data_IF_149697512990
#
_entry.id   IF_149697512990
#
_cell.length_a   1.000
_cell.length_b   1.000
_cell.length_c   1.000
_cell.angle_alpha   90.00
_cell.angle_beta   90.00
_cell.angle_gamma   90.00
#
_symmetry.space_group_name_H-M   'P 1'
#
loop_
_entity.id
_entity.type
_entity.pdbx_description
1 polymer ?
#
# COMPACT_ATOMS: atom_id res chain seq x y z
N UNK A 1 -39.72 -1.98 -68.52
CA UNK A 1 -38.19 -2.15 -68.12
C UNK A 1 -37.92 -1.87 -66.55
N UNK A 2 -38.42 -2.67 -65.75
CA UNK A 2 -38.78 -1.98 -64.18
C UNK A 2 -37.33 -2.38 -62.89
N UNK A 3 -36.22 -1.15 -63.15
CA UNK A 3 -35.53 -1.00 -62.19
C UNK A 3 -35.48 -1.14 -60.71
N UNK A 4 -35.36 -2.18 -60.38
CA UNK A 4 -34.97 -2.63 -58.73
C UNK A 4 -34.06 -2.15 -58.55
N UNK A 5 -33.67 -0.63 -57.36
CA UNK A 5 -33.52 -0.57 -56.69
C UNK A 5 -33.19 -0.96 -55.36
N UNK A 6 -31.84 -2.24 -55.00
CA UNK A 6 -32.06 -2.39 -53.77
C UNK A 6 -30.71 -1.35 -52.59
N UNK A 7 -31.59 -1.16 -51.77
CA UNK A 7 -30.73 -0.04 -50.92
C UNK A 7 -30.54 -0.71 -50.20
N UNK A 8 -28.97 -1.23 -49.88
CA UNK A 8 -27.97 -1.82 -49.12
C UNK A 8 -28.21 -0.74 -47.50
N UNK A 9 -28.63 -1.10 -46.64
CA UNK A 9 -28.68 -0.46 -45.41
C UNK A 9 -27.10 -0.79 -44.82
N UNK A 10 -26.57 0.34 -44.81
CA UNK A 10 -25.18 -0.38 -43.54
C UNK A 10 -25.28 0.01 -42.24
N UNK A 11 -25.61 -1.25 -41.57
CA UNK A 11 -25.86 -1.23 -40.02
C UNK A 11 -24.43 -1.09 -39.80
N UNK A 12 -23.81 -0.05 -39.26
CA UNK A 12 -23.06 0.87 -38.61
C UNK A 12 -23.10 0.21 -36.83
N UNK A 13 -22.50 -1.28 -36.63
CA UNK A 13 -22.20 -1.41 -35.10
C UNK A 13 -21.54 -0.14 -34.60
N UNK A 14 -22.08 0.76 -33.75
CA UNK A 14 -21.51 1.31 -32.71
C UNK A 14 -20.89 0.55 -31.69
N UNK A 15 -20.10 0.17 -31.53
CA UNK A 15 -19.39 -1.15 -30.29
C UNK A 15 -19.59 0.11 -29.54
N UNK A 16 -20.12 -0.18 -28.68
CA UNK A 16 -20.15 1.08 -26.67
C UNK A 16 -18.84 0.17 -26.23
N UNK A 17 -17.83 0.48 -26.85
CA UNK A 17 -16.80 0.35 -25.71
C UNK A 17 -17.11 0.28 -24.33
N UNK A 18 -17.33 -0.21 -23.40
CA UNK A 18 -17.54 -0.20 -21.90
C UNK A 18 -16.30 0.19 -21.40
N UNK A 19 -15.97 1.60 -20.95
CA UNK A 19 -15.12 2.06 -20.51
C UNK A 19 -14.51 1.09 -19.25
N UNK A 20 -13.44 0.24 -19.55
CA UNK A 20 -12.98 -0.64 -18.47
C UNK A 20 -11.98 0.50 -17.42
N UNK A 21 -12.58 -0.37 -16.16
CA UNK A 21 -12.29 0.85 -14.57
C UNK A 21 -12.34 -0.33 -13.85
N UNK A 22 -11.09 0.18 -12.87
CA UNK A 22 -10.35 -0.38 -11.80
C UNK A 22 -10.53 0.11 -10.31
N UNK A 23 -11.12 -0.51 -9.72
CA UNK A 23 -11.16 -0.10 -8.36
C UNK A 23 -10.13 -0.82 -7.76
N UNK A 24 -9.42 0.73 -6.53
CA UNK A 24 -8.06 0.08 -5.92
C UNK A 24 -9.02 1.01 -4.20
N UNK A 25 -8.87 0.24 -3.25
CA UNK A 25 -9.10 0.53 -2.00
C UNK A 25 -7.52 0.59 -1.33
N UNK A 26 -7.17 1.45 -0.79
CA UNK A 26 -6.12 2.00 0.24
C UNK A 26 -6.99 2.23 1.62
N UNK A 27 -6.08 1.41 2.61
CA UNK A 27 -6.06 1.04 4.52
C UNK A 27 -5.05 1.87 4.43
N UNK A 28 -5.05 2.42 5.70
CA UNK A 28 -4.20 3.42 6.63
C UNK A 28 -3.42 2.37 7.04
N UNK A 29 -2.78 2.62 8.81
CA UNK A 29 -2.43 1.37 9.23
C UNK A 29 -2.86 0.90 10.26
N UNK A 30 -2.18 -0.84 10.15
CA UNK A 30 -2.40 -2.01 10.54
C UNK A 30 -1.73 -1.88 11.42
N UNK A 31 -2.24 -1.90 12.51
CA UNK A 31 -1.47 -2.64 13.89
C UNK A 31 -1.94 -3.18 15.14
N UNK A 32 -1.06 -4.04 15.79
CA UNK A 32 -1.57 -5.19 16.98
C UNK A 32 -0.60 -4.50 18.03
N UNK A 33 -1.84 -3.81 18.87
CA UNK A 33 -1.29 -3.20 19.97
C UNK A 33 -1.36 -4.45 21.11
N UNK A 34 -0.55 -3.92 22.53
CA UNK A 34 -1.06 -5.23 23.26
C UNK A 34 -2.38 -5.79 23.63
N UNK A 35 -3.30 -4.82 24.00
CA UNK A 35 -4.66 -4.85 24.53
C UNK A 35 -4.95 -5.93 23.13
N UNK A 36 -5.02 -5.71 22.05
CA UNK A 36 -5.38 -6.19 20.74
C UNK A 36 -5.18 -7.80 21.04
N UNK A 37 -3.71 -7.95 20.99
CA UNK A 37 -3.12 -9.18 21.39
C UNK A 37 -3.98 -9.72 22.82
N UNK A 38 -3.79 -9.50 23.81
CA UNK A 38 -5.04 -10.24 24.87
C UNK A 38 -5.95 -10.15 24.62
N UNK A 39 -6.90 -9.34 24.21
CA UNK A 39 -8.72 -9.61 23.82
C UNK A 39 -8.52 -10.81 23.09
N UNK A 40 -7.47 -10.99 21.74
CA UNK A 40 -8.02 -12.19 20.83
C UNK A 40 -7.30 -13.33 21.31
N UNK A 41 -6.21 -13.47 22.22
CA UNK A 41 -5.68 -14.65 22.74
C UNK A 41 -6.87 -15.40 23.01
N UNK A 42 -7.09 -16.96 22.45
CA UNK A 42 -7.67 -18.15 22.71
C UNK A 42 -6.35 -19.96 22.93
N UNK A 43 -5.61 -19.54 24.24
CA UNK A 43 -5.00 -20.69 24.04
C UNK A 43 -3.89 -20.50 23.57
N UNK A 44 -3.49 -21.21 22.51
CA UNK A 44 -1.86 -20.80 22.29
C UNK A 44 -2.20 -20.46 20.18
N UNK A 45 -3.56 -20.27 19.81
CA UNK A 45 -3.65 -18.87 19.11
C UNK A 45 -4.62 -17.36 19.10
N UNK A 46 -4.65 -16.96 18.14
CA UNK A 46 -5.66 -15.19 18.27
C UNK A 46 -6.10 -15.37 16.80
N UNK A 47 -7.64 -15.26 17.97
CA UNK A 47 -9.12 -14.94 16.58
C UNK A 47 -9.23 -13.60 16.56
N UNK A 48 -8.81 -13.68 15.43
CA UNK A 48 -9.03 -12.24 14.70
C UNK A 48 -10.32 -11.96 13.81
N UNK A 49 -10.70 -12.87 13.69
CA UNK A 49 -11.74 -13.25 12.35
C UNK A 49 -13.12 -11.97 12.51
N UNK A 50 -13.03 -11.88 13.45
CA UNK A 50 -14.21 -10.62 13.86
C UNK A 50 -13.84 -9.26 13.87
N UNK A 51 -12.47 -8.81 13.42
CA UNK A 51 -12.28 -7.66 13.72
C UNK A 51 -12.42 -7.01 12.70
N UNK A 52 -12.36 -7.89 11.81
CA UNK A 52 -12.98 -7.42 9.96
C UNK A 52 -13.87 -7.63 9.31
N UNK A 53 -14.83 -8.75 10.37
CA UNK A 53 -16.49 -8.58 9.60
C UNK A 53 -17.17 -7.68 8.69
N UNK A 54 -16.97 -6.30 9.36
CA UNK A 54 -17.94 -5.40 9.27
C UNK A 54 -17.56 -4.20 8.07
N UNK A 55 -16.29 -4.64 7.28
CA UNK A 55 -15.44 -4.04 6.20
C UNK A 55 -15.40 -5.11 5.23
N UNK A 56 -15.32 -6.40 5.53
CA UNK A 56 -14.69 -8.01 4.62
C UNK A 56 -15.64 -7.26 3.20
N UNK A 57 -16.92 -7.08 3.27
CA UNK A 57 -18.16 -6.44 2.23
C UNK A 57 -17.63 -5.68 1.13
N UNK A 58 -16.85 -4.77 1.59
CA UNK A 58 -15.94 -3.01 0.60
C UNK A 58 -14.79 -3.76 0.37
N UNK A 59 -14.10 -4.35 1.54
CA UNK A 59 -12.92 -4.91 0.87
C UNK A 59 -12.87 -6.19 -0.26
N UNK A 60 -14.08 -6.75 -0.76
CA UNK A 60 -14.00 -7.89 -1.37
C UNK A 60 -14.21 -6.94 -2.75
N UNK A 61 -15.19 -6.36 -2.30
CA UNK A 61 -16.07 -5.54 -3.80
C UNK A 61 -15.34 -4.99 -4.51
N UNK A 62 -13.78 -4.41 -4.32
CA UNK A 62 -12.61 -3.89 -5.08
C UNK A 62 -12.08 -5.16 -6.00
N UNK A 63 -11.27 -3.97 -7.26
CA UNK A 63 -10.32 -5.50 -8.08
C UNK A 63 -9.00 -5.55 -7.06
N UNK A 64 -8.48 -4.29 -6.20
CA UNK A 64 -7.26 -4.81 -5.56
C UNK A 64 -7.60 -3.73 -4.62
N UNK A 65 -7.08 -4.14 -2.85
CA UNK A 65 -7.43 -3.69 -1.74
C UNK A 65 -5.33 -3.57 -0.76
N UNK A 66 -5.21 -2.49 -0.81
CA UNK A 66 -4.03 -2.53 -0.15
C UNK A 66 -4.00 -1.88 1.03
N UNK A 67 -3.17 -2.21 2.20
CA UNK A 67 -2.82 -2.07 3.56
C UNK A 67 -1.32 -1.57 3.98
N UNK A 68 -1.44 -0.73 4.68
CA UNK A 68 -0.17 0.02 5.15
C UNK A 68 -0.39 -1.14 6.64
N UNK A 69 1.03 -2.60 6.57
CA UNK A 69 1.17 -3.40 7.47
C UNK A 69 2.34 -2.80 8.55
N UNK A 70 1.63 -1.86 9.97
CA UNK A 70 2.87 -1.60 10.88
C UNK A 70 3.07 -2.12 11.63
N UNK A 71 3.32 -3.26 11.55
CA UNK A 71 3.87 -4.21 12.65
C UNK A 71 4.58 -5.98 12.07
N UNK A 72 5.83 -5.75 12.49
CA UNK A 72 6.47 -7.08 12.20
C UNK A 72 6.05 -8.65 12.57
N UNK A 73 5.96 -9.20 11.76
CA UNK A 73 5.56 -10.56 12.03
C UNK A 73 6.79 -11.30 12.67
N UNK A 74 7.45 -10.73 13.91
CA UNK A 74 8.49 -10.71 14.21
C UNK A 74 9.05 -12.17 15.22
N UNK A 75 7.62 -13.28 15.30
CA UNK A 75 7.87 -14.31 16.25
C UNK A 75 7.61 -14.29 17.79
N UNK A 76 7.64 -15.29 18.47
CA UNK A 76 7.00 -15.22 20.08
C UNK A 76 8.48 -14.25 20.76
N UNK A 77 8.32 -13.89 21.81
CA UNK A 77 7.32 -13.17 22.50
C UNK A 77 6.91 -12.23 21.33
N UNK A 78 5.02 -12.17 21.70
CA UNK A 78 4.45 -11.53 20.57
C UNK A 78 4.10 -10.06 22.08
N UNK A 79 4.37 -9.04 21.28
CA UNK A 79 3.97 -7.67 21.93
C UNK A 79 3.26 -6.44 21.06
N UNK A 80 2.80 -5.47 22.18
CA UNK A 80 2.34 -4.08 21.37
C UNK A 80 3.44 -3.24 21.50
N UNK A 81 2.92 -2.11 21.27
CA UNK A 81 3.65 -1.06 21.63
C UNK A 81 5.12 -0.79 22.52
N UNK A 82 6.56 -0.14 22.77
CA UNK A 82 6.83 0.11 21.60
C UNK A 82 7.64 -0.55 20.45
N UNK A 83 7.95 -1.75 20.52
CA UNK A 83 8.72 -3.21 20.22
C UNK A 83 7.34 -4.29 19.58
N UNK A 84 6.83 -3.68 18.33
CA UNK A 84 5.72 -4.99 18.20
C UNK A 84 6.32 -6.20 17.67
N UNK A 85 5.45 -6.84 17.98
CA UNK A 85 5.73 -8.43 16.66
C UNK A 85 3.95 -8.97 17.08
N UNK A 86 3.55 -9.08 16.01
CA UNK A 86 2.52 -9.62 15.59
C UNK A 86 2.69 -10.90 15.51
N UNK A 87 1.07 -11.68 15.95
CA UNK A 87 1.10 -13.53 15.15
C UNK A 87 0.56 -13.12 13.81
N UNK A 88 0.91 -14.59 13.07
CA UNK A 88 0.53 -14.41 11.87
C UNK A 88 -0.90 -14.54 11.44
N UNK A 89 -1.51 -14.66 12.76
CA UNK A 89 -3.48 -14.91 12.44
C UNK A 89 -3.64 -13.31 12.57
N UNK A 90 -2.81 -12.17 12.04
CA UNK A 90 -2.83 -10.87 12.00
C UNK A 90 -2.90 -10.77 10.64
N UNK A 91 -2.08 -11.34 9.91
CA UNK A 91 -1.78 -11.75 8.53
C UNK A 91 -2.59 -11.82 7.74
N UNK A 92 -3.05 -13.58 8.36
CA UNK A 92 -4.25 -14.09 7.57
C UNK A 92 -5.74 -13.03 7.85
N UNK A 93 -6.03 -13.06 8.85
CA UNK A 93 -7.56 -12.21 8.88
C UNK A 93 -7.96 -11.13 8.37
N UNK A 94 -6.33 -10.45 7.80
CA UNK A 94 -6.20 -9.51 6.48
C UNK A 94 -6.44 -9.81 5.43
N UNK A 95 -5.87 -11.26 5.23
CA UNK A 95 -5.84 -11.48 3.86
C UNK A 95 -7.61 -12.05 3.71
N UNK A 96 -8.13 -12.97 4.63
CA UNK A 96 -9.60 -13.20 4.74
C UNK A 96 -10.27 -12.46 4.27
N UNK A 97 -10.34 -10.65 4.87
CA UNK A 97 -11.20 -10.10 4.53
C UNK A 97 -10.94 -9.29 3.25
N UNK A 98 -10.09 -9.84 2.54
CA UNK A 98 -9.94 -9.39 1.05
C UNK A 98 -8.53 -8.58 0.74
N UNK A 99 -7.86 -8.02 1.67
CA UNK A 99 -6.45 -7.21 1.34
C UNK A 99 -5.40 -8.58 0.20
N UNK A 100 -5.03 -7.59 -0.37
CA UNK A 100 -4.19 -8.40 -1.21
C UNK A 100 -2.95 -7.98 -1.38
N UNK A 101 -2.24 -7.02 -0.58
CA UNK A 101 -1.15 -6.12 -0.88
C UNK A 101 -0.92 -5.46 0.69
N UNK A 102 0.63 -5.93 0.80
CA UNK A 102 1.26 -5.37 2.13
C UNK A 102 2.05 -4.32 2.42
N UNK A 103 1.96 -2.93 2.63
CA UNK A 103 2.71 -2.01 2.44
C UNK A 103 4.04 -2.30 3.66
N UNK A 104 5.35 -2.14 3.93
CA UNK A 104 5.98 -2.67 4.93
C UNK A 104 7.11 -1.64 5.10
N UNK A 105 7.57 -0.35 4.28
CA UNK A 105 8.09 0.57 4.02
C UNK A 105 7.53 0.93 5.39
N UNK A 106 7.87 0.91 6.59
CA UNK A 106 7.03 1.92 7.46
C UNK A 106 8.52 1.91 8.76
N UNK A 107 7.79 2.90 10.08
CA UNK A 107 8.98 3.50 10.73
C UNK A 107 8.77 1.83 12.13
N UNK A 108 8.24 0.45 11.81
CA UNK A 108 7.81 -0.21 12.93
C UNK A 108 8.85 -1.36 11.92
N UNK A 109 8.31 -1.46 10.90
CA UNK A 109 9.52 -2.82 10.02
C UNK A 109 10.73 -3.16 10.84
N UNK A 110 11.20 -2.58 11.35
CA UNK A 110 12.51 -2.77 12.47
C UNK A 110 12.53 -3.25 14.03
N UNK A 111 11.42 -3.50 14.13
CA UNK A 111 10.82 -3.07 15.99
C UNK A 111 11.57 -4.50 16.38
N UNK A 112 11.66 -5.78 15.91
CA UNK A 112 12.23 -6.94 16.16
C UNK A 112 13.62 -7.42 15.68
N UNK A 113 13.93 -6.02 14.81
CA UNK A 113 15.55 -6.18 14.32
C UNK A 113 15.79 -6.65 12.81
N UNK A 114 17.08 -7.07 12.13
CA UNK A 114 16.51 -7.57 11.02
C UNK A 114 16.33 -8.86 10.54
N UNK A 115 16.23 -9.56 11.85
CA UNK A 115 15.78 -10.97 12.28
C UNK A 115 14.07 -11.12 12.13
N UNK A 116 13.56 -9.95 12.84
CA UNK A 116 11.74 -9.50 12.67
C UNK A 116 11.52 -9.66 11.06
N UNK A 117 12.36 -8.46 10.68
CA UNK A 117 12.15 -8.48 9.13
C UNK A 117 12.16 -9.22 8.15
N UNK A 118 13.41 -10.03 7.77
CA UNK A 118 13.53 -10.80 7.69
C UNK A 118 12.22 -12.39 7.98
N UNK A 119 11.84 -12.84 9.25
CA UNK A 119 11.11 -13.70 9.65
C UNK A 119 9.52 -12.79 9.01
N UNK A 120 9.16 -11.66 8.96
CA UNK A 120 7.76 -11.32 8.56
C UNK A 120 8.12 -11.12 6.81
N UNK A 121 9.15 -11.22 5.76
CA UNK A 121 8.84 -11.43 4.88
C UNK A 121 9.01 -12.87 4.49
N UNK A 122 9.97 -13.82 5.59
CA UNK A 122 9.13 -15.49 4.96
C UNK A 122 8.13 -15.49 5.18
N UNK A 123 7.26 -15.01 6.35
CA UNK A 123 6.10 -15.62 6.60
C UNK A 123 4.95 -14.81 5.97
N UNK A 124 5.27 -13.82 5.57
CA UNK A 124 3.81 -13.09 4.04
C UNK A 124 4.25 -14.37 3.04
N UNK A 125 5.30 -14.67 2.25
CA UNK A 125 5.80 -15.41 1.45
C UNK A 125 5.08 -16.78 1.59
N UNK A 126 5.18 -17.42 2.79
CA UNK A 126 5.04 -18.85 3.01
C UNK A 126 2.88 -18.91 2.71
N UNK A 127 3.08 -17.85 3.55
CA UNK A 127 0.98 -17.56 3.07
C UNK A 127 0.10 -17.05 1.75
N UNK A 128 1.69 -17.02 0.86
CA UNK A 128 1.03 -16.04 -0.37
C UNK A 128 0.59 -14.47 -0.60
N UNK A 129 1.08 -13.96 0.50
CA UNK A 129 0.75 -12.28 0.72
C UNK A 129 1.37 -12.00 -0.09
N UNK A 130 0.59 -10.83 -1.19
CA UNK A 130 1.97 -9.77 -2.09
C UNK A 130 2.45 -8.85 -0.91
N UNK A 131 3.57 -8.70 -1.02
CA UNK A 131 4.05 -7.07 -0.09
C UNK A 131 5.13 -6.59 -0.84
N UNK A 132 5.54 -5.18 -0.33
CA UNK A 132 6.72 -4.66 -0.94
C UNK A 132 6.79 -3.61 0.64
N UNK A 133 8.29 -3.00 -0.22
CA UNK A 133 8.93 -1.93 0.99
C UNK A 133 10.09 -2.05 1.73
N UNK A 134 10.19 -3.79 2.08
CA UNK A 134 11.66 -4.63 2.81
C UNK A 134 12.16 -5.49 1.78
N UNK A 135 13.23 -5.73 2.08
CA UNK A 135 13.65 -6.72 1.22
C UNK A 135 14.91 -7.66 1.51
N UNK A 136 15.03 -8.83 1.26
CA UNK A 136 16.40 -9.83 1.76
C UNK A 136 17.47 -9.34 1.54
N UNK A 137 17.70 -8.50 0.25
CA UNK A 137 18.90 -8.31 -0.72
C UNK A 137 18.58 -7.57 -1.50
N UNK A 138 19.77 -7.46 -1.97
CA UNK A 138 19.57 -6.33 -3.14
C UNK A 138 18.76 -7.32 -4.88
N UNK A 139 19.20 -8.50 -4.90
CA UNK A 139 18.82 -9.46 -5.62
C UNK A 139 17.21 -9.66 -5.03
N UNK A 140 16.79 -9.41 -4.34
CA UNK A 140 15.13 -9.93 -3.80
C UNK A 140 14.17 -8.34 -4.12
N UNK A 141 15.31 -7.30 -3.69
CA UNK A 141 14.80 -6.31 -4.22
C UNK A 141 14.63 -5.95 -5.89
N UNK A 142 15.75 -5.83 -6.85
CA UNK A 142 15.55 -6.10 -8.40
C UNK A 142 14.75 -7.33 -9.00
N UNK A 143 14.94 -8.43 -8.01
CA UNK A 143 13.51 -9.16 -8.46
C UNK A 143 12.09 -8.56 -8.94
N UNK A 144 11.48 -8.22 -7.46
CA UNK A 144 10.43 -7.96 -6.95
C UNK A 144 9.97 -6.31 -6.61
N UNK A 145 10.85 -5.25 -7.33
CA UNK A 145 10.88 -4.09 -7.39
C UNK A 145 11.39 -3.33 -8.45
N UNK A 146 10.57 -2.15 -8.91
CA UNK A 146 9.42 -1.89 -8.91
C UNK A 146 8.32 -2.81 -8.97
N UNK A 147 6.95 -2.99 -7.82
CA UNK A 147 6.20 -4.01 -7.90
C UNK A 147 5.07 -4.03 -9.17
N UNK A 148 5.01 -4.96 -10.27
CA UNK A 148 4.04 -4.77 -10.83
C UNK A 148 2.88 -5.41 -10.48
N UNK A 149 1.61 -4.72 -10.77
CA UNK A 149 0.30 -4.96 -10.75
C UNK A 149 -0.93 -5.71 -12.05
N UNK A 150 -0.83 -6.54 -12.58
CA UNK A 150 -1.78 -6.72 -13.64
C UNK A 150 -3.13 -7.28 -12.97
N UNK A 151 -3.83 -6.01 -13.35
CA UNK A 151 -5.32 -6.24 -13.59
C UNK A 151 -6.31 -5.81 -13.87
N UNK A 152 -7.59 -6.44 -14.60
CA UNK A 152 -7.85 -6.49 -15.63
C UNK A 152 -6.90 -6.22 -17.01
N UNK A 153 -7.21 -4.73 -17.81
CA UNK A 153 -6.18 -4.71 -18.53
C UNK A 153 -5.07 -3.43 -18.15
N UNK A 154 -5.00 -3.11 -16.78
CA UNK A 154 -4.28 -2.13 -16.25
C UNK A 154 -3.21 -2.80 -15.71
N UNK A 155 -1.88 -1.99 -16.09
CA UNK A 155 -0.50 -2.14 -15.73
C UNK A 155 -0.64 -1.27 -14.25
N UNK A 156 -0.01 -1.32 -13.23
CA UNK A 156 -0.22 -0.51 -12.10
C UNK A 156 1.39 -0.83 -11.93
N UNK A 157 2.04 0.26 -11.16
CA UNK A 157 3.90 -0.09 -10.27
C UNK A 157 3.06 0.66 -8.67
N UNK A 158 3.53 -0.55 -8.19
CA UNK A 158 3.65 0.46 -6.50
C UNK A 158 4.53 0.05 -5.93
N UNK A 159 5.02 1.53 -5.58
CA UNK A 159 6.32 1.62 -5.12
C UNK A 159 6.09 2.25 -3.42
N UNK A 160 6.82 2.00 -2.24
CA UNK A 160 6.69 2.16 -1.16
C UNK A 160 7.89 2.62 -0.38
N UNK A 161 8.11 3.52 0.50
CA UNK A 161 9.11 4.28 0.98
C UNK A 161 8.88 4.58 2.42
N UNK A 162 9.41 4.51 3.62
CA UNK A 162 9.21 4.96 4.81
C UNK A 162 10.38 6.55 5.55
N UNK A 163 9.96 7.30 5.85
CA UNK A 163 11.11 8.41 6.41
C UNK A 163 12.15 7.39 7.31
N UNK A 164 11.73 6.52 7.81
CA UNK A 164 13.15 6.16 8.45
C UNK A 164 12.28 4.83 9.42
N UNK A 165 13.06 4.22 10.29
CA UNK A 165 12.63 3.02 11.45
C UNK A 165 12.87 2.89 12.84
N UNK A 166 12.78 4.17 13.62
CA UNK A 166 12.40 4.33 14.92
C UNK A 166 14.23 4.57 15.63
N UNK A 167 15.16 4.88 14.57
CA UNK A 167 16.53 4.77 15.13
C UNK A 167 17.17 3.51 14.59
N UNK A 168 16.29 2.35 14.63
CA UNK A 168 17.35 1.52 14.57
C UNK A 168 17.46 0.79 12.89
N UNK A 169 18.78 0.32 12.66
CA UNK A 169 19.69 0.54 11.62
C UNK A 169 19.19 -0.74 11.09
N UNK A 170 19.03 -0.57 9.37
CA UNK A 170 18.94 -2.36 8.88
C UNK A 170 20.34 -2.60 8.78
N UNK A 171 20.60 -4.39 8.74
CA UNK A 171 21.52 -4.62 8.69
C UNK A 171 22.14 -4.99 7.54
N UNK A 172 23.24 -5.00 6.65
CA UNK A 172 23.15 -5.64 5.50
C UNK A 172 23.17 -6.92 5.48
N UNK A 173 22.83 -7.87 4.43
CA UNK A 173 22.16 -6.92 3.10
C UNK A 173 20.49 -6.78 2.88
N UNK A 174 20.05 -7.25 4.08
CA UNK A 174 18.61 -6.64 4.00
C UNK A 174 18.63 -5.16 4.05
N UNK A 175 17.56 -4.86 2.96
CA UNK A 175 16.95 -3.29 2.84
C UNK A 175 15.31 -3.16 2.80
N UNK A 176 15.58 -1.70 3.75
CA UNK A 176 14.42 -1.05 3.97
C UNK A 176 14.61 -0.20 3.05
N UNK A 177 13.70 0.23 2.01
CA UNK A 177 13.47 1.78 1.38
C UNK A 177 12.70 3.00 1.84
N UNK A 178 13.73 3.57 2.42
CA UNK A 178 13.90 4.81 2.54
C UNK A 178 13.34 6.02 2.02
N UNK A 179 12.76 7.06 2.55
CA UNK A 179 12.86 8.33 1.38
C UNK A 179 14.17 8.89 0.97
N UNK A 180 14.54 8.78 0.03
CA UNK A 180 15.84 9.29 -0.73
C UNK A 180 15.16 9.55 -2.09
N UNK A 181 15.42 10.72 -2.61
CA UNK A 181 15.26 11.33 -3.77
C UNK A 181 15.89 10.94 -4.70
N UNK A 182 17.81 10.53 -4.78
CA UNK A 182 18.00 10.03 -5.95
C UNK A 182 17.53 8.72 -6.18
N UNK A 183 17.28 7.49 -4.89
CA UNK A 183 17.02 6.57 -4.66
C UNK A 183 15.18 6.48 -6.08
N UNK A 184 14.75 7.07 -5.18
CA UNK A 184 13.30 7.20 -5.52
C UNK A 184 13.14 7.21 -7.30
N UNK A 185 14.02 8.42 -7.73
CA UNK A 185 14.28 8.86 -8.84
C UNK A 185 14.57 7.63 -9.99
N UNK A 186 15.45 6.86 -9.26
CA UNK A 186 16.05 5.45 -10.18
C UNK A 186 14.74 4.66 -10.12
N UNK A 187 14.22 4.36 -9.43
CA UNK A 187 13.17 3.43 -8.88
C UNK A 187 11.85 4.00 -9.64
N UNK A 188 11.44 5.21 -10.18
CA UNK A 188 10.56 5.73 -10.97
C UNK A 188 10.56 5.87 -12.39
N UNK A 189 12.35 5.85 -12.91
CA UNK A 189 12.86 5.59 -13.81
C UNK A 189 12.89 3.87 -14.66
N UNK A 190 13.24 2.96 -13.74
CA UNK A 190 12.36 2.18 -13.91
C UNK A 190 11.19 1.60 -14.10
N UNK A 191 10.43 2.12 -13.24
CA UNK A 191 9.00 1.70 -12.83
C UNK A 191 8.30 1.92 -14.36
N UNK A 192 8.55 3.24 -14.99
CA UNK A 192 8.18 3.72 -16.28
C UNK A 192 8.87 2.84 -17.61
N UNK A 193 10.13 2.17 -17.28
CA UNK A 193 10.03 1.01 -18.04
C UNK A 193 9.04 -0.72 -18.49
N UNK A 194 8.22 -0.26 -17.83
CA UNK A 194 6.78 -1.40 -17.64
C UNK A 194 5.68 -0.67 -18.61
N UNK A 195 5.92 0.40 -19.01
CA UNK A 195 4.89 1.64 -19.49
C UNK A 195 3.21 1.25 -18.49
N UNK A 196 3.35 1.65 -17.32
CA UNK A 196 2.35 1.33 -16.87
C UNK A 196 1.53 2.60 -16.62
N UNK A 197 -0.31 2.04 -16.43
CA UNK A 197 -1.12 2.61 -16.81
C UNK A 197 -1.05 4.14 -15.41
N UNK A 198 -0.82 3.42 -14.28
CA UNK A 198 -0.34 4.45 -12.92
C UNK A 198 0.57 3.78 -12.50
N UNK A 199 1.51 4.76 -11.87
CA UNK A 199 2.92 5.08 -11.04
C UNK A 199 2.02 5.10 -9.44
N UNK A 200 1.53 4.24 -8.54
CA UNK A 200 1.43 4.78 -7.05
C UNK A 200 2.51 4.79 -6.29
N UNK A 201 2.78 5.55 -5.26
CA UNK A 201 3.60 6.08 -4.14
C UNK A 201 3.41 6.15 -3.41
N UNK A 202 3.72 4.84 -2.30
CA UNK A 202 2.93 4.50 -0.40
C UNK A 202 3.92 5.07 0.22
N UNK A 203 3.51 6.37 1.02
CA UNK A 203 4.47 6.81 1.55
C UNK A 203 4.21 6.95 3.28
N UNK A 204 4.83 6.18 3.92
CA UNK A 204 5.33 6.17 5.96
C UNK A 204 6.52 7.21 5.92
N UNK A 205 5.33 8.61 6.17
CA UNK A 205 5.90 9.97 6.12
C UNK A 205 4.79 10.58 7.19
N UNK A 206 5.77 12.24 7.67
CA UNK A 206 4.88 13.62 8.24
C UNK A 206 5.40 13.14 9.82
N UNK A 207 4.19 14.19 10.35
CA UNK A 207 4.93 13.90 12.00
C UNK A 207 3.35 13.25 12.58
N UNK A 208 3.60 12.32 13.82
CA UNK A 208 2.67 11.65 14.11
C UNK A 208 1.79 12.48 14.93
N UNK A 209 0.27 12.45 14.65
CA UNK A 209 -0.65 13.37 15.24
C UNK A 209 -1.44 14.75 14.68
N UNK A 210 -0.50 14.97 13.47
CA UNK A 210 -0.74 15.68 12.84
C UNK A 210 -1.51 15.87 12.13
N UNK A 211 -2.68 16.93 11.84
CA UNK A 211 -3.75 16.41 10.72
C UNK A 211 -3.85 17.56 9.46
N UNK A 212 -2.52 18.14 9.83
CA UNK A 212 -2.24 18.88 8.79
C UNK A 212 -0.67 18.36 8.00
N UNK A 213 -0.68 18.47 6.75
CA UNK A 213 0.19 18.18 6.14
C UNK A 213 1.60 18.75 6.46
N UNK A 214 2.55 18.18 7.07
CA UNK A 214 3.66 19.01 6.88
C UNK A 214 4.59 19.91 5.52
N UNK A 215 4.74 20.96 5.69
CA UNK A 215 5.74 21.34 4.53
C UNK A 215 6.55 20.21 4.00
N UNK A 216 7.50 19.45 4.20
CA UNK A 216 8.01 18.55 3.72
C UNK A 216 7.29 17.60 3.27
N UNK A 217 5.91 17.09 3.39
CA UNK A 217 5.00 15.76 2.83
C UNK A 217 4.57 17.16 1.61
N UNK A 218 4.58 17.95 1.96
CA UNK A 218 4.06 18.88 0.45
C UNK A 218 5.01 19.00 -0.87
N UNK A 219 6.08 19.19 0.08
CA UNK A 219 6.66 19.66 -1.01
C UNK A 219 7.44 18.30 -1.92
N UNK A 220 7.42 17.05 -1.10
CA UNK A 220 7.85 15.84 -1.25
C UNK A 220 6.72 14.86 -2.65
N UNK A 221 5.48 15.23 -2.37
CA UNK A 221 4.48 15.18 -3.21
C UNK A 221 4.48 16.14 -4.34
N UNK A 222 4.48 16.68 -4.67
CA UNK A 222 5.03 17.73 -5.59
C UNK A 222 6.22 17.34 -6.03
N UNK A 223 7.21 16.80 -5.71
CA UNK A 223 8.17 16.40 -6.29
C UNK A 223 7.88 15.34 -7.12
N UNK A 224 7.49 13.91 -6.45
CA UNK A 224 6.64 12.48 -6.41
C UNK A 224 6.24 12.97 -8.29
N UNK A 225 5.32 13.78 -8.16
CA UNK A 225 4.14 14.18 -9.38
C UNK A 225 5.09 14.41 -10.48
N UNK A 226 6.03 15.71 -10.28
CA UNK A 226 6.73 15.97 -10.94
C UNK A 226 7.84 15.01 -11.79
N UNK A 227 8.06 13.87 -11.15
CA UNK A 227 8.33 12.50 -11.58
C UNK A 227 7.71 11.89 -12.16
N UNK A 228 6.58 12.15 -12.17
CA UNK A 228 5.48 10.93 -13.00
C UNK A 228 4.53 10.17 -12.43
N UNK A 229 4.92 10.42 -10.84
CA UNK A 229 3.75 9.68 -10.10
C UNK A 229 2.12 10.10 -10.50
N UNK A 230 1.59 9.42 -10.20
CA UNK A 230 -0.07 9.23 -10.68
C UNK A 230 -0.61 9.50 -9.56
N UNK A 231 -0.78 8.95 -8.56
CA UNK A 231 -1.08 9.02 -6.90
C UNK A 231 0.02 8.77 -6.03
N UNK A 232 -0.43 9.50 -5.21
CA UNK A 232 0.71 9.36 -3.52
C UNK A 232 -0.33 9.06 -2.32
N UNK A 233 0.17 8.41 -1.77
CA UNK A 233 -0.89 7.34 -0.57
C UNK A 233 -0.01 7.41 0.60
N UNK A 234 -0.62 8.63 1.60
CA UNK A 234 0.54 8.86 2.79
C UNK A 234 -0.27 7.76 3.87
N UNK A 235 0.88 7.59 5.02
CA UNK A 235 0.14 6.96 6.45
C UNK A 235 1.27 7.26 7.36
N UNK A 236 1.16 7.04 8.52
CA UNK A 236 2.14 7.25 9.49
C UNK A 236 1.49 8.51 10.52
N UNK A 237 0.85 9.31 9.98
CA UNK A 237 0.46 10.44 11.14
C UNK A 237 -0.97 10.04 12.19
N UNK A 238 -1.16 8.65 11.51
CA UNK A 238 -2.04 7.71 13.01
C UNK A 238 -3.16 9.09 12.64
N UNK A 239 -3.55 9.93 12.28
CA UNK A 239 -4.49 10.75 11.96
C UNK A 239 -4.89 11.29 10.21
N UNK A 240 -6.57 10.81 9.99
CA UNK A 240 -6.68 11.57 8.68
C UNK A 240 -5.83 13.04 8.36
N UNK A 241 -5.49 13.18 7.35
CA UNK A 241 -4.97 14.39 6.71
C UNK A 241 -5.81 14.84 5.29
N UNK A 242 -5.85 15.95 4.53
CA UNK A 242 -5.97 15.99 3.87
C UNK A 242 -6.16 15.19 2.47
N UNK A 243 -6.75 15.48 1.58
CA UNK A 243 -6.85 14.87 0.15
C UNK A 243 -6.97 15.95 -0.89
N UNK A 244 -5.76 15.94 -1.64
CA UNK A 244 -5.72 17.10 -2.87
C UNK A 244 -5.88 16.49 -4.75
N UNK A 245 -6.72 16.81 -4.86
CA UNK A 245 -7.29 16.46 -6.07
C UNK A 245 -6.84 17.59 -6.98
N UNK A 246 -5.78 16.75 -8.08
CA UNK A 246 -4.98 18.10 -9.01
C UNK A 246 -5.42 17.41 -10.59
N UNK A 247 -5.83 18.21 -10.83
CA UNK A 247 -6.44 18.23 -12.56
C UNK A 247 -5.68 18.44 -13.16
N UNK A 248 -5.09 17.62 -14.23
CA UNK A 248 -4.23 17.93 -15.47
C UNK A 248 -4.74 19.08 -16.30
N UNK A 249 -3.77 19.70 -17.06
CA UNK A 249 -4.09 20.37 -18.12
C UNK A 249 -4.44 19.23 -19.52
N UNK A 250 -5.09 20.01 -20.47
CA UNK A 250 -4.57 18.89 -21.82
C UNK A 250 -3.98 18.36 -22.42
N UNK A 251 -3.84 16.45 -21.74
CA UNK A 251 -2.49 15.85 -22.56
C UNK A 251 -2.02 15.38 -21.18
N UNK A 252 -2.22 16.19 -19.48
CA UNK A 252 -1.79 15.53 -18.60
C UNK A 252 -2.76 14.58 -17.81
N UNK A 253 -2.69 13.53 -17.33
CA UNK A 253 -3.48 12.84 -16.59
C UNK A 253 -4.08 13.90 -15.26
N UNK A 254 -5.19 13.18 -14.81
CA UNK A 254 -5.51 13.91 -13.48
C UNK A 254 -4.96 13.21 -12.09
N UNK A 255 -4.24 14.26 -10.94
CA UNK A 255 -3.13 13.06 -9.86
C UNK A 255 -4.08 13.78 -8.44
N UNK A 256 -3.83 12.55 -7.87
CA UNK A 256 -4.17 12.66 -6.68
C UNK A 256 -2.78 12.50 -5.57
N UNK A 257 -3.34 13.08 -4.38
CA UNK A 257 -2.38 12.90 -3.60
C UNK A 257 -3.18 13.00 -1.81
N UNK A 258 -3.34 11.87 -1.20
CA UNK A 258 -3.40 11.50 -0.17
C UNK A 258 -2.75 11.44 1.13
N UNK A 259 -2.41 12.56 2.14
CA UNK A 259 -1.37 12.94 3.00
C UNK A 259 -1.45 11.86 3.89
N UNK A 260 -2.77 11.49 4.76
CA UNK A 260 -2.47 10.59 5.42
C UNK A 260 -4.00 9.97 5.56
N UNK A 261 -4.15 8.60 5.64
CA UNK A 261 -5.00 7.67 5.65
C UNK A 261 -5.40 7.46 7.25
N UNK A 262 -4.98 7.88 7.89
CA UNK A 262 -5.30 7.67 9.62
C UNK A 262 -4.95 5.91 9.90
N UNK A 263 -5.53 5.53 11.23
CA UNK A 263 -5.09 4.20 11.46
C UNK A 263 -6.34 3.47 10.91
N UNK A 264 -5.87 2.32 10.11
CA UNK A 264 -7.40 1.24 9.65
C UNK A 264 -7.31 1.02 10.73
N UNK A 265 -6.59 0.21 11.84
CA UNK A 265 -6.46 -0.90 13.30
C UNK A 265 -5.78 -0.48 13.77
N UNK A 266 -5.76 0.10 15.12
CA UNK A 266 -4.73 0.21 16.41
C UNK A 266 -5.80 0.41 17.77
N UNK A 267 -5.10 0.32 18.40
CA UNK A 267 -5.56 0.86 20.20
C UNK A 267 -4.72 1.64 20.57
N UNK A 268 -4.98 2.95 19.47
CA UNK A 268 -3.87 4.33 20.37
C UNK A 268 -5.40 5.01 21.19
N UNK A 269 -5.15 5.44 21.94
CA UNK A 269 -6.27 6.02 23.42
C UNK A 269 -5.96 7.86 22.96
N UNK A 270 -5.50 8.02 21.96
CA UNK A 270 -5.27 9.87 21.60
C UNK A 270 -6.20 9.95 20.57
N UNK A 271 -6.88 11.57 20.73
CA UNK A 271 -7.94 12.13 19.98
C UNK A 271 -7.52 12.10 18.36
N UNK A 272 -8.85 11.74 17.90
CA UNK A 272 -8.42 11.50 16.50
C UNK A 272 -8.08 10.32 15.59
N UNK A 273 -7.09 9.24 16.71
CA UNK A 273 -6.43 8.30 16.46
C UNK A 273 -7.67 6.96 15.78
#
# INVERSE_FOLDING_TARGET
MKILLSGFCLLSFLSLSAQDSLTILFAGDAMMHQKQLDNTRRGDFFDLDSYFANIEREVKAVDIAVVNFEVPLGGEPYSGYPAFSAPENFALALQKAGFDFFLLANNHCLDRRTRGLVRTIQALDSLGIRHTGTFLDCDHRHRTYPMLLRKKDFRIIMLNYTYGTNGLKVDIPRIVNYIDKEIMKGDIAEAKLFNPDFIIANMHWGLEYERIPSREQRELADWLMRQGVDLVIGSHPHVVQPMEFRRGKEGVPDRLVVYSLGNFISNMGREHT
#
